data_IF_715174894698
#
_entry.id   IF_715174894698
#
_cell.length_a   1.000
_cell.length_b   1.000
_cell.length_c   1.000
_cell.angle_alpha   90.00
_cell.angle_beta   90.00
_cell.angle_gamma   90.00
#
_symmetry.space_group_name_H-M   'P 1'
#
loop_
_entity.id
_entity.type
_entity.pdbx_description
1 polymer ?
#
# COMPACT_ATOMS: atom_id res chain seq x y z
N UNK A 1 -0.71 12.03 -17.39
CA UNK A 1 -0.51 10.41 -16.96
C UNK A 1 0.77 10.62 -16.17
N UNK A 2 0.93 10.11 -14.84
CA UNK A 2 1.62 10.18 -14.01
C UNK A 2 2.17 8.57 -14.00
N UNK A 3 3.29 8.23 -14.61
CA UNK A 3 3.71 7.02 -15.13
C UNK A 3 4.75 6.35 -13.90
N UNK A 4 5.58 7.58 -13.30
CA UNK A 4 6.23 7.26 -12.39
C UNK A 4 6.38 8.16 -11.38
N UNK A 5 6.42 7.46 -9.75
CA UNK A 5 6.94 8.94 -8.49
C UNK A 5 7.60 7.76 -7.78
N UNK A 6 7.85 8.54 -6.41
CA UNK A 6 8.85 8.31 -5.52
C UNK A 6 8.35 7.61 -4.10
N UNK A 7 8.66 7.06 -3.95
CA UNK A 7 8.59 6.21 -2.34
C UNK A 7 9.71 6.47 -1.55
N UNK A 8 9.74 7.16 -0.93
CA UNK A 8 10.82 7.41 -0.07
C UNK A 8 10.26 6.86 1.78
N UNK A 9 8.89 7.37 2.26
CA UNK A 9 8.37 7.16 3.46
C UNK A 9 8.46 5.41 4.01
N UNK A 10 9.05 5.43 5.27
CA UNK A 10 9.26 4.08 5.93
C UNK A 10 7.70 3.18 6.53
N UNK A 11 7.37 2.44 6.21
CA UNK A 11 6.27 1.74 7.10
C UNK A 11 5.51 2.07 8.42
N UNK A 12 6.93 2.35 9.18
CA UNK A 12 6.60 3.00 10.47
C UNK A 12 5.83 4.61 10.61
N UNK A 13 6.29 5.40 9.66
CA UNK A 13 5.74 6.70 9.44
C UNK A 13 4.42 6.59 8.99
N UNK A 14 4.06 5.58 7.81
CA UNK A 14 2.62 5.39 7.24
C UNK A 14 1.75 5.06 8.57
N UNK A 15 2.34 3.75 9.54
CA UNK A 15 1.92 3.24 10.69
C UNK A 15 0.96 4.67 11.48
N UNK A 16 2.11 5.23 11.69
CA UNK A 16 1.83 6.76 12.49
C UNK A 16 1.45 7.66 12.01
N UNK A 17 1.20 8.11 10.78
CA UNK A 17 0.70 8.95 10.11
C UNK A 17 -0.93 8.38 9.76
N UNK A 18 -1.29 7.17 9.14
CA UNK A 18 -1.92 6.76 9.19
C UNK A 18 -3.37 6.44 10.61
N UNK A 19 -2.75 5.86 11.54
CA UNK A 19 -2.91 5.03 12.50
C UNK A 19 -3.55 3.63 11.92
N UNK A 20 -2.58 2.92 11.38
CA UNK A 20 -2.66 2.03 10.51
C UNK A 20 -1.71 0.79 11.19
N UNK A 21 -2.50 -1.09 11.27
CA UNK A 21 -1.48 -1.63 11.16
C UNK A 21 -0.78 -1.77 9.86
N UNK A 22 0.34 -2.54 10.67
CA UNK A 22 1.28 -3.34 9.36
C UNK A 22 0.71 -4.47 8.93
N UNK A 23 0.25 -5.39 7.49
CA UNK A 23 0.17 -6.21 7.10
C UNK A 23 1.27 -6.69 6.43
N UNK A 24 1.24 -7.91 5.38
CA UNK A 24 1.87 -7.86 4.32
C UNK A 24 2.70 -6.81 3.85
N UNK A 25 3.92 -6.61 4.30
CA UNK A 25 4.72 -5.59 3.86
C UNK A 25 6.47 -5.87 3.85
N UNK A 26 6.82 -7.21 4.29
CA UNK A 26 8.10 -7.25 4.60
C UNK A 26 8.97 -7.14 4.17
N UNK A 27 8.75 -7.22 2.55
CA UNK A 27 9.64 -6.98 1.30
C UNK A 27 9.71 -5.17 0.84
N UNK A 28 8.94 -4.29 1.12
CA UNK A 28 8.58 -3.51 1.06
C UNK A 28 10.37 -2.20 0.83
N UNK A 29 10.64 -1.63 0.37
CA UNK A 29 11.60 -0.51 0.40
C UNK A 29 11.88 0.71 -0.55
N UNK A 30 12.06 1.49 0.36
CA UNK A 30 12.17 3.10 -0.89
C UNK A 30 12.72 2.60 -2.19
N UNK A 31 12.40 3.26 -3.09
CA UNK A 31 11.99 3.53 -4.23
C UNK A 31 11.62 4.84 -4.98
N UNK A 32 12.91 5.27 -5.74
CA UNK A 32 12.79 6.62 -6.29
C UNK A 32 12.54 6.58 -7.97
N UNK A 33 12.32 5.67 -8.19
CA UNK A 33 11.64 5.03 -9.92
C UNK A 33 10.72 4.21 -9.62
N UNK A 34 9.50 4.30 -8.84
CA UNK A 34 8.36 3.59 -9.10
C UNK A 34 7.74 3.14 -10.35
N UNK A 35 7.92 2.19 -10.88
CA UNK A 35 7.14 1.93 -12.30
C UNK A 35 5.78 1.07 -11.92
N UNK A 36 5.00 1.39 -13.16
CA UNK A 36 3.55 0.76 -13.37
C UNK A 36 4.10 -1.36 -12.75
N UNK A 37 2.96 -1.56 -12.76
CA UNK A 37 3.39 -2.89 -12.01
C UNK A 37 3.99 -3.34 -10.97
N UNK A 38 5.15 -2.02 -10.24
CA UNK A 38 5.90 -2.57 -9.18
C UNK A 38 4.89 -2.45 -8.01
N UNK A 39 5.33 -3.01 -6.92
CA UNK A 39 4.13 -3.55 -5.57
C UNK A 39 4.87 -2.22 -4.61
N UNK A 40 3.90 -1.79 -4.26
CA UNK A 40 4.10 -0.20 -3.38
C UNK A 40 3.16 -0.69 -2.12
N UNK A 41 3.41 0.32 -0.78
CA UNK A 41 2.62 0.68 0.04
C UNK A 41 1.28 1.01 0.15
N UNK A 42 0.51 0.57 0.06
CA UNK A 42 -1.15 0.98 -0.42
C UNK A 42 -1.57 1.01 1.50
N UNK A 43 -2.60 2.27 1.83
CA UNK A 43 -3.19 1.73 3.47
C UNK A 43 -4.51 1.40 2.54
N UNK A 44 -5.25 0.48 3.52
CA UNK A 44 -6.56 0.15 2.66
C UNK A 44 -7.39 0.04 4.15
N UNK A 45 -9.06 -0.19 4.12
CA UNK A 45 -10.14 -0.45 5.44
C UNK A 45 -10.37 -1.24 4.72
N UNK A 46 -10.59 -2.26 5.45
CA UNK A 46 -11.49 -3.37 5.52
C UNK A 46 -13.07 -3.68 5.59
N UNK A 47 -13.99 -3.57 5.05
CA UNK A 47 -15.70 -2.82 5.48
C UNK A 47 -16.43 -4.16 5.81
N UNK A 48 -15.36 -5.66 5.09
CA UNK A 48 -16.20 -6.77 6.01
C UNK A 48 -16.44 -7.06 7.18
N UNK A 49 -15.66 -6.69 8.27
CA UNK A 49 -15.66 -6.66 9.54
C UNK A 49 -16.18 -4.99 10.31
N UNK A 50 -17.13 -5.09 10.37
CA UNK A 50 -17.89 -3.42 11.07
C UNK A 50 -16.47 -3.50 12.07
N UNK A 51 -16.98 -4.49 13.60
CA UNK A 51 -16.46 -4.03 14.73
C UNK A 51 -14.98 -3.98 14.84
N UNK A 52 -14.08 -4.22 13.60
CA UNK A 52 -12.62 -4.11 13.41
C UNK A 52 -12.13 -3.07 12.43
N UNK A 53 -12.78 -1.99 12.05
CA UNK A 53 -12.59 -1.18 11.12
C UNK A 53 -11.06 -0.52 11.30
N UNK A 54 -9.82 -1.13 11.34
CA UNK A 54 -8.97 -0.95 11.03
C UNK A 54 -8.15 -0.64 9.76
N UNK A 55 -7.24 0.33 9.40
CA UNK A 55 -6.56 0.90 8.54
C UNK A 55 -5.48 -0.37 8.63
N UNK A 56 -5.11 -1.17 7.33
CA UNK A 56 -3.73 -1.39 7.21
C UNK A 56 -3.13 -1.74 6.00
N UNK A 57 -1.78 -1.74 6.23
CA UNK A 57 -0.87 -0.86 5.13
C UNK A 57 -0.39 -2.78 4.72
N UNK A 58 -0.55 -2.84 3.16
CA UNK A 58 -0.52 -3.49 2.43
C UNK A 58 0.74 -3.72 1.58
N UNK A 59 1.00 -4.21 0.94
CA UNK A 59 1.87 -3.99 -0.62
C UNK A 59 1.26 -4.61 -1.60
N UNK A 60 0.79 -3.87 -2.58
CA UNK A 60 -0.04 -4.04 -3.54
C UNK A 60 0.74 -3.77 -5.12
N UNK A 61 -0.39 -4.23 -6.11
CA UNK A 61 0.88 -3.86 -7.49
C UNK A 61 0.04 -2.67 -8.38
N UNK A 62 1.04 -1.99 -8.26
CA UNK A 62 0.64 -0.27 -9.39
C UNK A 62 -0.09 -0.63 -11.01
N UNK A 63 -0.98 -1.29 -10.60
CA UNK A 63 -2.23 -1.18 -11.93
C UNK A 63 -2.97 -2.41 -11.61
N UNK A 64 -4.55 -1.57 -11.79
CA UNK A 64 -5.65 -2.57 -11.59
C UNK A 64 -5.63 -3.92 -12.28
N UNK A 65 -5.51 -5.03 -11.83
CA UNK A 65 -6.04 -6.09 -12.63
C UNK A 65 -7.79 -6.31 -12.69
N UNK A 66 -8.63 -6.09 -13.12
CA UNK A 66 -9.69 -6.63 -12.72
C UNK A 66 -10.00 -7.95 -13.23
N UNK A 67 -11.42 -8.40 -12.10
CA UNK A 67 -11.39 -9.80 -11.58
C UNK A 67 -12.37 -10.39 -13.36
N UNK A 68 -12.60 -9.68 -14.23
CA UNK A 68 -13.08 -9.82 -15.34
C UNK A 68 -12.13 -10.02 -16.27
N UNK A 69 -10.82 -9.82 -16.26
CA UNK A 69 -9.94 -10.11 -17.02
C UNK A 69 -8.94 -11.00 -16.94
#
# INVERSE_FOLDING_TARGET
MCGRYVVDVSIDDLVDEFDAVAGDVLDLRPSFNVAPTDRIPIVLERTDQPAHRRRQIHAARWGLIPSWS
#
